data_IF_995522904810
#
_entry.id   IF_995522904810
#
_cell.length_a   1.000
_cell.length_b   1.000
_cell.length_c   1.000
_cell.angle_alpha   90.00
_cell.angle_beta   90.00
_cell.angle_gamma   90.00
#
_symmetry.space_group_name_H-M   'P 1'
#
loop_
_entity.id
_entity.type
_entity.pdbx_description
1 polymer ?
#
# COMPACT_ATOMS: atom_id res chain seq x y z
N UNK A 1 -20.92 19.72 -15.39
CA UNK A 1 -20.64 18.46 -15.17
C UNK A 1 -19.26 19.16 -13.72
N UNK A 2 -18.58 18.32 -12.81
CA UNK A 2 -17.25 18.41 -12.85
C UNK A 2 -15.88 18.01 -13.77
N UNK A 3 -15.16 18.62 -13.17
CA UNK A 3 -13.77 18.71 -14.33
C UNK A 3 -13.44 16.70 -14.48
N UNK A 4 -12.55 17.21 -15.45
CA UNK A 4 -12.11 15.48 -15.90
C UNK A 4 -10.89 15.26 -15.80
N UNK A 5 -10.37 14.43 -14.80
CA UNK A 5 -9.05 13.98 -14.51
C UNK A 5 -8.68 12.71 -14.51
N UNK A 6 -7.18 12.72 -14.93
CA UNK A 6 -6.38 11.70 -15.13
C UNK A 6 -5.21 10.66 -13.86
N UNK A 7 -5.41 10.37 -13.26
CA UNK A 7 -4.92 9.87 -12.10
C UNK A 7 -3.27 8.65 -12.16
N UNK A 8 -2.17 9.23 -12.67
CA UNK A 8 -1.10 8.25 -12.77
C UNK A 8 -0.60 7.72 -11.53
N UNK A 9 -0.58 6.43 -11.29
CA UNK A 9 0.40 6.11 -10.04
C UNK A 9 1.19 4.94 -10.59
N UNK A 10 2.43 4.65 -9.84
CA UNK A 10 2.98 3.12 -9.89
C UNK A 10 2.42 2.13 -10.03
N UNK A 11 3.20 0.86 -11.01
CA UNK A 11 1.68 -0.01 -10.94
C UNK A 11 2.24 -1.08 -10.24
N UNK A 12 2.84 -1.01 -8.82
CA UNK A 12 2.54 -1.31 -7.69
C UNK A 12 0.93 -1.50 -6.76
N UNK A 13 0.55 -2.58 -6.07
CA UNK A 13 -0.25 -2.66 -5.31
C UNK A 13 -0.65 -2.07 -4.57
N UNK A 14 0.48 -1.64 -3.59
CA UNK A 14 -0.17 -0.63 -2.54
C UNK A 14 0.44 0.58 -3.20
N UNK A 15 1.30 0.53 -4.43
CA UNK A 15 1.25 2.28 -4.94
C UNK A 15 -0.24 2.79 -4.72
N UNK A 16 -1.13 1.62 -6.07
CA UNK A 16 -2.67 1.99 -6.26
C UNK A 16 -3.24 1.65 -5.37
N UNK A 17 -3.34 1.08 -4.16
CA UNK A 17 -4.39 1.26 -2.83
C UNK A 17 -3.73 2.70 -2.28
N UNK A 18 -2.29 3.09 -2.31
CA UNK A 18 -2.57 4.48 -1.64
C UNK A 18 -2.83 5.96 -2.56
N UNK A 19 -2.82 5.54 -4.01
CA UNK A 19 -3.14 6.53 -4.53
C UNK A 19 -4.71 6.45 -5.17
N UNK A 20 -5.29 5.85 -4.93
CA UNK A 20 -7.01 5.15 -4.93
C UNK A 20 -7.71 6.58 -3.65
N UNK A 21 -6.89 7.25 -2.91
CA UNK A 21 -7.48 8.31 -1.65
C UNK A 21 -7.63 9.50 -2.62
N UNK A 22 -6.60 9.51 -3.43
CA UNK A 22 -6.62 10.94 -4.42
C UNK A 22 -7.82 10.84 -5.26
N UNK A 23 -7.90 9.52 -6.00
CA UNK A 23 -8.92 9.44 -7.15
C UNK A 23 -10.49 9.50 -5.97
N UNK A 24 -10.52 8.86 -4.87
CA UNK A 24 -11.69 9.04 -4.14
C UNK A 24 -11.94 10.18 -3.76
N UNK A 25 -11.27 11.23 -3.35
CA UNK A 25 -11.60 12.30 -2.80
C UNK A 25 -11.72 12.82 -4.25
N UNK A 26 -11.31 13.28 -5.30
CA UNK A 26 -11.93 14.03 -6.36
C UNK A 26 -12.89 13.66 -6.66
N UNK A 27 -13.42 12.14 -6.81
CA UNK A 27 -15.03 11.73 -7.14
C UNK A 27 -15.71 12.23 -6.25
N UNK A 28 -15.61 12.33 -4.55
CA UNK A 28 -16.29 12.70 -3.82
C UNK A 28 -16.76 14.21 -4.16
N UNK A 29 -15.93 14.84 -4.73
CA UNK A 29 -16.35 16.28 -5.34
C UNK A 29 -16.23 16.88 -6.28
N UNK A 30 -17.11 15.84 -6.88
CA UNK A 30 -17.75 15.89 -7.85
C UNK A 30 -17.11 15.67 -9.69
N UNK A 31 -15.89 15.17 -9.37
CA UNK A 31 -14.88 15.20 -10.45
C UNK A 31 -15.49 13.70 -11.10
N UNK A 32 -15.01 13.90 -12.55
CA UNK A 32 -14.77 13.04 -13.27
C UNK A 32 -13.72 12.01 -12.98
N UNK A 33 -13.34 11.16 -12.75
CA UNK A 33 -12.01 10.39 -12.32
C UNK A 33 -11.88 8.98 -12.81
N UNK A 34 -10.67 8.97 -13.65
CA UNK A 34 -10.08 7.92 -14.37
C UNK A 34 -8.58 7.90 -13.43
N UNK A 35 -8.31 6.32 -13.14
CA UNK A 35 -7.11 6.14 -12.39
C UNK A 35 -6.39 5.23 -13.03
N UNK A 36 -5.18 5.29 -13.75
CA UNK A 36 -4.54 4.43 -14.22
C UNK A 36 -3.38 3.95 -13.64
N UNK A 37 -3.62 1.96 -13.73
CA UNK A 37 -2.70 1.33 -12.73
C UNK A 37 -3.13 -0.11 -13.62
N UNK A 38 -2.16 -0.91 -13.45
CA UNK A 38 -2.21 -2.06 -14.08
C UNK A 38 -2.45 -3.27 -13.14
N UNK A 39 -2.45 -3.30 -12.27
CA UNK A 39 -3.02 -3.90 -10.57
C UNK A 39 -4.16 -4.19 -10.18
N UNK A 40 -4.38 -2.65 -10.13
CA UNK A 40 -5.77 -1.88 -9.30
C UNK A 40 -7.29 -2.52 -10.42
N UNK A 41 -6.93 -2.65 -11.83
CA UNK A 41 -8.21 -2.93 -12.13
C UNK A 41 -8.53 -4.24 -11.56
N UNK A 42 -7.96 -5.35 -11.35
CA UNK A 42 -8.04 -6.66 -10.19
C UNK A 42 -8.84 -6.30 -9.37
N UNK A 43 -9.07 -5.25 -8.96
CA UNK A 43 -10.01 -4.77 -7.52
C UNK A 43 -11.37 -3.85 -7.97
N UNK A 44 -11.68 -3.69 -9.51
CA UNK A 44 -12.76 -2.70 -9.64
C UNK A 44 -13.77 -3.07 -9.20
N UNK A 45 -14.18 -4.44 -8.51
CA UNK A 45 -15.66 -4.59 -7.81
C UNK A 45 -15.67 -3.82 -6.42
N UNK A 46 -14.43 -3.68 -5.81
CA UNK A 46 -13.98 -3.09 -4.52
C UNK A 46 -14.52 -1.72 -4.33
N UNK A 47 -14.09 -0.99 -5.69
CA UNK A 47 -14.54 0.09 -6.03
C UNK A 47 -15.06 0.61 -7.66
N UNK A 48 -16.46 0.21 -7.13
CA UNK A 48 -17.41 0.42 -8.45
C UNK A 48 -17.95 1.51 -9.34
N UNK A 49 -17.06 3.04 -7.85
CA UNK A 49 -17.75 3.98 -8.68
C UNK A 49 -16.31 4.80 -9.15
N UNK A 50 -15.13 4.03 -8.93
CA UNK A 50 -14.06 4.58 -9.85
C UNK A 50 -13.53 3.84 -10.66
N UNK A 51 -13.53 4.61 -12.18
CA UNK A 51 -12.73 3.93 -13.06
C UNK A 51 -11.71 3.64 -13.17
N UNK A 52 -11.15 2.33 -12.71
CA UNK A 52 -9.76 1.88 -12.83
C UNK A 52 -9.22 1.28 -14.28
N UNK A 53 -8.14 1.68 -14.99
CA UNK A 53 -7.67 1.45 -16.29
C UNK A 53 -6.45 1.35 -16.30
N UNK A 54 -6.09 0.09 -17.10
CA UNK A 54 -4.80 -0.37 -17.84
C UNK A 54 -4.11 0.89 -17.57
N UNK A 55 -2.95 0.90 -17.66
CA UNK A 55 -1.40 1.65 -18.49
C UNK A 55 -1.68 1.85 -19.82
N UNK A 56 -2.03 3.07 -20.53
CA UNK A 56 -2.12 3.15 -22.40
C UNK A 56 -0.34 2.92 -22.70
N UNK A 57 -0.64 2.04 -23.54
CA UNK A 57 0.63 2.33 -24.46
C UNK A 57 1.62 3.61 -24.50
N UNK A 58 2.84 3.91 -24.85
CA UNK A 58 3.68 5.15 -24.49
C UNK A 58 3.22 5.84 -25.61
N UNK A 59 2.92 5.52 -27.28
CA UNK A 59 2.48 5.98 -28.09
C UNK A 59 0.78 7.28 -27.63
N UNK A 60 0.27 6.38 -27.02
CA UNK A 60 -1.09 7.03 -26.56
C UNK A 60 -0.80 8.16 -25.52
N UNK A 61 0.60 8.79 -25.39
CA UNK A 61 0.64 10.05 -24.26
C UNK A 61 -0.15 11.39 -24.50
N UNK A 62 0.42 11.51 -26.10
CA UNK A 62 -0.47 12.91 -26.61
C UNK A 62 -1.73 12.38 -26.71
N UNK A 63 -2.97 11.70 -26.81
CA UNK A 63 -3.89 11.31 -26.77
C UNK A 63 -4.76 11.99 -25.88
N UNK A 64 -3.76 10.55 -24.56
CA UNK A 64 -4.05 10.94 -23.03
C UNK A 64 -4.41 12.71 -23.06
N UNK A 65 -3.28 13.40 -23.08
CA UNK A 65 -3.23 14.60 -22.59
C UNK A 65 -4.72 15.91 -23.26
N UNK A 66 -4.49 15.50 -24.38
CA UNK A 66 -6.12 15.92 -24.93
C UNK A 66 -7.74 15.11 -24.63
N UNK A 67 -7.22 14.50 -23.48
CA UNK A 67 -8.87 13.41 -22.94
C UNK A 67 -8.88 14.14 -21.40
N UNK A 68 -8.48 15.15 -20.70
CA UNK A 68 -8.48 15.57 -19.32
C UNK A 68 -8.53 16.77 -19.02
N UNK A 69 -9.08 17.36 -18.57
CA UNK A 69 -8.73 18.65 -17.63
C UNK A 69 -7.51 19.09 -16.89
N UNK A 70 -6.95 17.67 -15.88
CA UNK A 70 -6.60 17.76 -15.01
C UNK A 70 -5.63 16.82 -15.19
N UNK A 71 -4.14 16.70 -14.63
CA UNK A 71 -3.74 15.63 -14.22
C UNK A 71 -2.52 15.36 -13.21
N UNK A 72 -3.10 14.42 -12.41
CA UNK A 72 -1.68 13.73 -11.57
C UNK A 72 -1.14 12.34 -11.56
N UNK A 73 0.06 13.03 -11.44
CA UNK A 73 1.04 12.08 -11.43
C UNK A 73 2.16 11.97 -10.32
N UNK A 74 1.60 10.34 -9.79
CA UNK A 74 2.53 10.04 -8.56
C UNK A 74 3.71 9.63 -9.18
N UNK A 75 5.19 10.53 -9.38
CA UNK A 75 6.35 10.38 -9.85
C UNK A 75 6.92 9.21 -9.66
N UNK A 76 7.35 8.40 -10.57
CA UNK A 76 8.28 7.21 -10.48
C UNK A 76 9.26 7.77 -12.17
N UNK A 77 10.77 7.81 -11.84
CA UNK A 77 11.71 7.67 -12.25
C UNK A 77 12.13 6.67 -13.16
N UNK A 78 11.44 5.08 -13.65
CA UNK A 78 11.69 4.38 -14.07
C UNK A 78 10.81 4.06 -15.03
N UNK A 79 9.32 4.38 -14.81
CA UNK A 79 8.36 4.46 -15.81
C UNK A 79 8.50 4.62 -17.16
N UNK A 80 8.41 4.40 -17.92
CA UNK A 80 8.46 5.31 -19.41
C UNK A 80 7.40 6.04 -20.02
N UNK A 81 6.01 5.62 -19.71
CA UNK A 81 4.45 6.15 -19.42
C UNK A 81 4.89 7.23 -19.12
N UNK A 82 5.01 7.41 -17.60
CA UNK A 82 5.16 8.72 -16.93
C UNK A 82 6.10 9.64 -16.86
N UNK A 83 7.67 8.82 -16.95
CA UNK A 83 8.23 10.04 -17.15
C UNK A 83 7.58 11.31 -18.67
N UNK A 84 7.20 10.13 -20.14
CA UNK A 84 7.33 11.12 -20.84
C UNK A 84 6.06 12.01 -21.11
N UNK A 85 4.38 11.41 -20.04
CA UNK A 85 3.56 12.32 -19.43
C UNK A 85 3.99 13.29 -18.94
N UNK A 86 4.87 13.37 -17.74
CA UNK A 86 5.07 13.99 -17.08
C UNK A 86 6.00 15.51 -17.72
N UNK A 87 6.64 15.29 -18.95
CA UNK A 87 7.75 16.10 -19.65
C UNK A 87 6.65 16.54 -20.51
N UNK A 88 5.82 16.17 -20.91
CA UNK A 88 4.59 16.75 -22.60
C UNK A 88 3.62 17.74 -21.61
N UNK A 89 3.35 17.26 -20.50
CA UNK A 89 2.49 17.62 -19.66
C UNK A 89 3.05 19.05 -19.03
N UNK A 90 3.99 19.00 -18.39
CA UNK A 90 4.91 20.02 -18.13
C UNK A 90 5.08 21.14 -19.44
N UNK A 91 5.24 20.98 -20.09
CA UNK A 91 5.40 21.41 -21.15
C UNK A 91 3.70 22.35 -21.94
N UNK A 92 2.71 21.09 -22.51
CA UNK A 92 1.43 21.63 -22.75
C UNK A 92 0.74 22.21 -21.99
N UNK A 93 0.73 21.91 -20.72
CA UNK A 93 -0.34 21.81 -19.67
C UNK A 93 0.14 22.26 -18.15
N UNK A 94 0.89 23.24 -17.96
CA UNK A 94 1.94 23.25 -17.09
C UNK A 94 0.97 23.65 -15.52
N UNK A 95 -0.35 24.31 -15.80
CA UNK A 95 -1.26 24.67 -14.68
C UNK A 95 -2.09 23.25 -13.87
N UNK A 96 -2.23 22.26 -14.89
CA UNK A 96 -3.12 21.57 -14.78
C UNK A 96 -2.47 20.34 -14.54
N UNK A 97 -1.24 20.36 -15.08
CA UNK A 97 -0.02 19.17 -14.48
C UNK A 97 0.67 19.41 -13.09
N UNK A 98 -0.09 18.18 -12.09
CA UNK A 98 0.19 18.67 -10.91
C UNK A 98 1.02 17.27 -10.58
N UNK A 99 2.66 17.40 -10.15
CA UNK A 99 3.41 15.67 -10.27
C UNK A 99 3.51 15.41 -8.79
N UNK A 100 3.39 14.49 -7.86
CA UNK A 100 3.39 14.08 -6.93
C UNK A 100 4.97 13.85 -6.48
N UNK A 101 6.02 14.53 -5.73
CA UNK A 101 7.51 13.38 -5.53
C UNK A 101 7.30 12.91 -4.10
N UNK A 102 7.53 11.77 -4.27
CA UNK A 102 7.45 10.76 -3.10
C UNK A 102 8.50 10.92 -2.08
N UNK A 103 10.19 11.55 -3.33
CA UNK A 103 11.25 11.97 -2.69
C UNK A 103 11.64 12.90 -3.49
N UNK A 104 12.40 13.80 -2.29
CA UNK A 104 13.70 14.71 -2.93
C UNK A 104 14.42 13.74 -2.99
N UNK A 105 15.09 13.96 -4.28
CA UNK A 105 16.10 13.68 -5.27
C UNK A 105 16.83 14.64 -5.77
N UNK A 106 18.25 14.70 -6.20
CA UNK A 106 19.11 15.91 -6.79
C UNK A 106 18.34 16.44 -7.68
N UNK A 107 17.90 15.39 -8.43
CA UNK A 107 17.66 15.37 -9.80
C UNK A 107 15.78 16.44 -10.29
N UNK A 108 15.51 16.37 -9.07
CA UNK A 108 14.03 16.98 -8.66
C UNK A 108 13.85 18.30 -7.60
N UNK A 109 15.32 18.14 -7.22
CA UNK A 109 14.76 19.50 -6.42
C UNK A 109 14.80 21.30 -6.84
N UNK A 110 14.97 21.07 -7.83
CA UNK A 110 15.00 22.13 -9.25
C UNK A 110 13.89 22.27 -9.61
N UNK A 111 12.46 21.66 -9.50
CA UNK A 111 11.86 21.14 -10.28
C UNK A 111 10.62 21.92 -9.78
N UNK A 112 9.95 22.86 -10.72
CA UNK A 112 8.72 24.31 -10.13
C UNK A 112 7.65 23.23 -9.67
N UNK A 113 7.04 21.85 -9.76
CA UNK A 113 6.33 21.18 -9.13
C UNK A 113 6.89 21.02 -7.50
N UNK A 114 8.25 20.81 -7.28
CA UNK A 114 8.45 20.08 -5.99
C UNK A 114 8.01 20.97 -4.65
N UNK A 115 8.18 21.95 -4.61
CA UNK A 115 7.57 22.70 -3.30
C UNK A 115 6.13 22.22 -3.11
N UNK A 116 5.15 22.31 -4.30
CA UNK A 116 3.40 22.07 -4.19
C UNK A 116 3.28 21.33 -3.74
N UNK A 117 4.07 19.93 -4.35
CA UNK A 117 3.74 18.63 -4.46
C UNK A 117 4.44 17.85 -3.77
N UNK A 118 5.67 18.06 -2.57
CA UNK A 118 6.38 17.09 -2.01
C UNK A 118 5.66 16.99 -1.10
N UNK A 119 6.01 15.27 -0.80
CA UNK A 119 5.00 14.68 0.31
C UNK A 119 6.25 14.64 1.33
N UNK A 120 5.69 14.62 2.52
CA UNK A 120 6.04 14.61 4.12
C UNK A 120 6.45 13.33 4.47
N UNK A 121 7.96 12.64 4.11
CA UNK A 121 8.45 11.30 4.87
C UNK A 121 8.09 11.04 6.09
N UNK A 122 7.95 11.67 7.42
CA UNK A 122 7.46 11.32 8.30
C UNK A 122 5.77 10.84 8.54
N UNK A 123 5.03 10.72 7.58
CA UNK A 123 3.82 10.52 7.25
C UNK A 123 3.53 9.75 6.36
N UNK A 124 2.38 8.61 6.18
CA UNK A 124 2.16 7.32 5.89
C UNK A 124 1.70 8.00 4.39
N UNK A 125 1.78 7.46 3.20
CA UNK A 125 1.53 7.73 2.03
C UNK A 125 -0.01 7.91 1.95
N UNK A 126 -0.62 7.00 2.53
CA UNK A 126 -2.39 7.54 2.35
C UNK A 126 -2.76 8.96 3.12
N UNK A 127 -1.72 9.43 4.00
CA UNK A 127 -2.22 10.71 4.77
C UNK A 127 -1.31 11.54 4.24
N UNK A 128 -0.56 11.21 3.24
CA UNK A 128 0.37 12.17 2.39
C UNK A 128 -0.62 12.71 0.97
N UNK A 129 -1.53 11.81 0.98
CA UNK A 129 -2.62 11.90 -0.42
C UNK A 129 -3.69 12.78 0.26
N UNK A 130 -4.29 12.10 1.00
CA UNK A 130 -5.53 13.11 1.83
C UNK A 130 -4.58 14.88 1.97
N UNK A 131 -3.54 15.24 2.58
CA UNK A 131 -3.19 16.73 2.84
C UNK A 131 -3.14 17.38 1.30
N UNK A 132 -2.43 16.61 0.19
CA UNK A 132 -2.37 16.91 -1.18
C UNK A 132 -3.98 17.67 -1.60
N UNK A 133 -4.67 16.50 -0.95
CA UNK A 133 -6.29 16.84 -1.80
C UNK A 133 -6.87 18.22 -0.48
N UNK A 134 -6.58 17.98 0.38
CA UNK A 134 -6.91 19.11 1.74
C UNK A 134 -5.72 20.50 0.92
N UNK A 135 -4.75 20.72 0.79
CA UNK A 135 -3.70 21.60 1.03
C UNK A 135 -3.31 22.03 -0.02
N UNK A 136 -3.37 21.29 -1.57
CA UNK A 136 -2.63 21.71 -2.66
C UNK A 136 -3.92 21.81 -3.54
N UNK A 137 -5.09 20.84 -3.90
CA UNK A 137 -6.21 21.56 -4.42
C UNK A 137 -7.48 21.75 -3.66
N UNK A 138 -7.32 22.31 -2.12
CA UNK A 138 -8.06 22.76 -1.38
C UNK A 138 -9.60 22.34 -1.37
N UNK A 139 -9.68 20.67 -1.56
CA UNK A 139 -10.77 20.21 -2.15
C UNK A 139 -11.93 20.47 -1.14
N UNK A 140 -13.46 20.72 -1.07
CA UNK A 140 -14.04 21.06 0.31
C UNK A 140 -14.53 19.52 1.00
N UNK A 141 -14.38 18.44 0.81
CA UNK A 141 -14.85 16.68 1.22
C UNK A 141 -13.09 16.62 1.01
N UNK A 142 -13.18 15.78 2.27
CA UNK A 142 -12.01 15.02 2.52
C UNK A 142 -11.66 14.07 3.30
N UNK A 143 -11.11 12.83 3.20
CA UNK A 143 -11.43 11.45 3.97
C UNK A 143 -10.03 10.93 3.22
N UNK A 144 -9.50 10.07 4.12
CA UNK A 144 -8.35 9.63 4.41
C UNK A 144 -8.65 8.04 3.81
N UNK A 145 -10.14 7.36 3.45
CA UNK A 145 -10.75 6.17 2.56
C UNK A 145 -9.87 6.24 1.45
N UNK A 146 -9.65 5.39 0.76
CA UNK A 146 -9.50 5.26 -0.84
C UNK A 146 -10.75 4.52 -1.31
N UNK A 147 -11.77 4.32 -0.94
CA UNK A 147 -13.32 4.59 -1.38
C UNK A 147 -13.47 3.16 -2.12
N UNK A 148 -12.72 1.52 -1.05
CA UNK A 148 -13.11 0.61 -0.90
C UNK A 148 -14.36 0.30 -0.27
N UNK A 149 -15.28 -0.41 -1.06
CA UNK A 149 -16.53 -0.77 -0.68
C UNK A 149 -16.69 -2.38 -0.57
N UNK A 150 -17.08 -3.35 0.91
CA UNK A 150 -17.05 -4.49 0.96
C UNK A 150 -18.03 -5.22 -0.20
N UNK A 151 -17.17 -6.28 -0.81
CA UNK A 151 -18.41 -7.32 -1.88
C UNK A 151 -19.75 -7.72 -1.24
N UNK A 152 -20.79 -7.56 -1.72
CA UNK A 152 -21.81 -8.60 -1.13
C UNK A 152 -21.85 -9.62 0.09
N UNK A 153 -22.34 -10.11 0.78
CA UNK A 153 -22.21 -11.44 1.63
C UNK A 153 -20.74 -11.73 2.31
N UNK A 154 -19.78 -10.54 2.32
CA UNK A 154 -18.89 -11.04 3.35
C UNK A 154 -18.99 -10.23 4.54
N UNK A 155 -18.29 -11.02 5.37
CA UNK A 155 -18.38 -10.64 6.92
C UNK A 155 -16.63 -10.04 7.30
N UNK A 156 -16.87 -8.96 7.56
CA UNK A 156 -15.56 -8.32 8.12
C UNK A 156 -15.32 -9.00 9.26
N UNK A 157 -13.49 -9.82 8.70
CA UNK A 157 -12.87 -10.74 10.11
C UNK A 157 -14.29 -12.03 10.55
N UNK A 158 -14.54 -12.30 9.54
CA UNK A 158 -15.50 -13.25 9.83
C UNK A 158 -14.74 -14.47 10.98
N UNK A 159 -13.16 -14.79 10.38
CA UNK A 159 -12.50 -15.67 10.97
C UNK A 159 -11.43 -14.76 11.62
N UNK A 160 -11.67 -14.57 13.13
CA UNK A 160 -10.82 -13.29 13.74
C UNK A 160 -9.88 -14.24 14.71
N UNK A 161 -9.62 -15.62 14.32
CA UNK A 161 -8.25 -16.24 14.90
C UNK A 161 -7.54 -16.46 13.46
N UNK A 162 -7.99 -16.50 12.44
CA UNK A 162 -6.88 -16.63 11.10
C UNK A 162 -5.97 -15.47 10.54
N UNK A 163 -4.91 -16.13 10.72
CA UNK A 163 -3.49 -15.12 10.69
C UNK A 163 -2.90 -15.39 9.05
N UNK A 164 -3.40 -14.54 8.13
CA UNK A 164 -2.97 -14.45 6.80
C UNK A 164 -1.44 -14.29 7.08
N UNK A 165 -0.33 -15.11 6.62
CA UNK A 165 0.76 -14.78 6.81
C UNK A 165 1.39 -14.63 5.43
N UNK A 166 2.29 -13.47 4.91
CA UNK A 166 2.36 -13.14 3.73
C UNK A 166 3.96 -13.05 3.58
N UNK A 167 4.92 -14.68 3.39
CA UNK A 167 6.54 -13.94 3.75
C UNK A 167 6.89 -13.94 2.60
N UNK A 168 6.27 -13.40 1.43
CA UNK A 168 7.03 -13.03 0.14
C UNK A 168 6.89 -11.40 -0.30
N UNK A 169 7.93 -11.06 -1.18
CA UNK A 169 7.02 -9.40 -1.49
C UNK A 169 8.12 -9.51 -3.09
N UNK A 170 7.96 -8.40 -3.90
CA UNK A 170 8.45 -8.24 -5.37
C UNK A 170 9.72 -8.32 -5.02
N UNK A 171 10.43 -7.96 -3.73
CA UNK A 171 12.19 -8.27 -3.35
C UNK A 171 12.61 -8.95 -2.60
N UNK A 172 13.67 -10.20 -2.68
CA UNK A 172 13.78 -10.81 -1.85
C UNK A 172 14.79 -10.66 -1.24
N UNK A 173 15.50 -9.67 -1.41
CA UNK A 173 16.20 -9.03 -0.20
C UNK A 173 15.08 -8.12 0.90
N UNK A 174 14.05 -7.78 1.04
CA UNK A 174 12.99 -7.64 1.73
C UNK A 174 12.64 -9.36 2.52
N UNK A 175 12.69 -10.13 2.09
CA UNK A 175 12.02 -10.79 2.93
C UNK A 175 12.58 -11.51 4.17
N UNK A 176 11.90 -11.40 5.13
CA UNK A 176 12.43 -12.13 6.34
C UNK A 176 12.51 -13.22 6.08
N UNK A 177 13.51 -14.33 6.68
CA UNK A 177 13.38 -15.77 6.58
C UNK A 177 12.47 -16.63 6.36
N UNK A 178 12.43 -17.34 5.65
CA UNK A 178 11.42 -18.75 5.82
C UNK A 178 10.83 -19.42 6.61
N UNK A 179 12.41 -19.63 7.38
CA UNK A 179 12.04 -20.84 8.75
C UNK A 179 11.96 -19.95 9.76
N UNK A 180 11.79 -18.80 9.69
CA UNK A 180 11.37 -17.32 10.66
C UNK A 180 10.34 -17.15 11.01
N UNK A 181 9.21 -17.35 9.31
CA UNK A 181 8.10 -17.01 9.35
C UNK A 181 7.13 -18.52 9.99
N UNK A 182 8.16 -19.75 9.45
CA UNK A 182 7.14 -20.60 9.62
C UNK A 182 7.17 -21.36 11.68
N UNK A 183 8.43 -20.86 12.20
CA UNK A 183 8.33 -20.74 13.31
C UNK A 183 7.00 -19.66 14.12
N UNK A 184 7.47 -18.63 13.44
CA UNK A 184 6.06 -17.46 13.72
C UNK A 184 4.61 -18.07 13.87
N UNK A 185 4.55 -18.60 12.63
CA UNK A 185 3.13 -19.70 12.65
C UNK A 185 2.82 -20.64 13.88
N UNK A 186 4.11 -21.39 13.85
CA UNK A 186 4.13 -22.37 14.95
C UNK A 186 4.05 -21.76 16.27
N UNK A 187 4.50 -20.80 16.84
CA UNK A 187 4.37 -19.81 17.93
C UNK A 187 3.32 -19.20 18.29
N UNK A 188 2.22 -18.60 16.98
CA UNK A 188 1.14 -18.47 17.08
C UNK A 188 -0.13 -19.20 17.48
N UNK A 189 0.15 -20.73 16.61
CA UNK A 189 -0.80 -21.50 16.56
C UNK A 189 -0.72 -22.49 17.99
N UNK A 190 0.55 -21.95 18.92
CA UNK A 190 0.63 -22.53 20.51
C UNK A 190 -0.42 -21.44 20.86
N UNK A 191 -0.77 -20.32 20.75
CA UNK A 191 -1.18 -19.17 21.25
C UNK A 191 -2.48 -19.21 20.77
N UNK A 192 -3.11 -20.15 20.40
CA UNK A 192 -4.70 -20.85 19.53
C UNK A 192 -5.19 -19.44 18.50
N UNK A 193 -4.22 -19.20 17.60
CA UNK A 193 -4.69 -18.61 16.39
C UNK A 193 -4.76 -19.61 15.30
N UNK A 194 -4.99 -19.64 13.91
CA UNK A 194 -5.00 -20.14 12.85
C UNK A 194 -4.02 -19.45 11.88
N UNK A 195 -3.16 -19.84 11.91
CA UNK A 195 -2.22 -19.33 10.31
C UNK A 195 -2.24 -20.14 9.31
N UNK A 196 -2.42 -19.00 8.51
CA UNK A 196 -2.56 -19.64 6.60
C UNK A 196 -1.40 -18.51 6.11
N UNK A 197 -0.57 -19.70 5.04
CA UNK A 197 0.32 -18.58 4.33
C UNK A 197 -0.07 -18.71 2.77
N UNK A 198 0.00 -17.58 2.87
CA UNK A 198 0.01 -17.07 1.23
C UNK A 198 1.18 -16.60 0.57
N UNK A 199 2.11 -17.06 -0.10
CA UNK A 199 3.45 -16.99 -0.12
C UNK A 199 3.52 -16.50 -1.86
N UNK A 200 2.00 -16.96 -2.50
CA UNK A 200 1.92 -16.43 -3.74
C UNK A 200 2.10 -17.67 -4.75
N UNK A 201 3.04 -18.10 -4.28
CA UNK A 201 3.67 -19.78 -5.02
C UNK A 201 3.17 -20.69 -3.77
N UNK A 202 2.85 -22.21 -4.56
CA UNK A 202 3.21 -23.14 -3.38
C UNK A 202 4.52 -23.82 -3.19
N UNK A 203 4.86 -23.44 -4.16
CA UNK A 203 6.59 -24.33 -4.65
C UNK A 203 7.53 -23.92 -3.17
N UNK A 204 7.78 -24.71 -2.68
CA UNK A 204 8.51 -24.55 -1.44
C UNK A 204 8.39 -24.45 -0.46
N UNK A 205 6.88 -24.20 0.08
CA UNK A 205 6.04 -24.10 0.81
C UNK A 205 4.45 -25.41 1.14
N UNK A 206 4.82 -26.09 0.38
CA UNK A 206 4.00 -27.34 0.39
C UNK A 206 4.30 -28.30 1.73
N UNK A 207 5.63 -28.46 2.37
CA UNK A 207 6.09 -29.18 3.58
C UNK A 207 5.67 -28.59 4.88
N UNK A 208 5.28 -27.34 4.91
CA UNK A 208 5.51 -26.07 5.81
C UNK A 208 4.33 -26.82 6.78
N UNK A 209 3.20 -27.82 6.57
CA UNK A 209 2.89 -28.26 8.08
C UNK A 209 1.44 -27.08 8.12
N UNK A 210 1.37 -26.27 6.91
CA UNK A 210 0.61 -24.92 7.46
C UNK A 210 -0.65 -25.31 5.89
N UNK A 211 -1.74 -24.51 6.07
CA UNK A 211 -2.69 -24.05 5.04
C UNK A 211 -1.84 -23.17 4.12
N UNK A 212 -2.18 -23.80 2.82
CA UNK A 212 -1.04 -22.87 1.33
C UNK A 212 -2.02 -22.70 0.12
N UNK A 213 -2.92 -21.92 0.65
CA UNK A 213 -4.11 -21.83 -0.59
C UNK A 213 -3.47 -20.99 -1.78
N UNK A 214 -3.91 -21.17 -2.76
CA UNK A 214 -3.54 -20.27 -3.96
C UNK A 214 -4.46 -19.22 -4.55
N UNK A 215 -4.72 -18.08 -4.70
CA UNK A 215 -5.98 -17.34 -5.00
C UNK A 215 -5.57 -17.22 -6.46
N UNK A 216 -6.41 -17.32 -7.61
CA UNK A 216 -6.19 -17.05 -8.82
C UNK A 216 -6.17 -15.89 -9.45
N UNK A 217 -7.20 -15.15 -8.30
CA UNK A 217 -7.48 -13.29 -8.42
C UNK A 217 -6.69 -13.24 -7.76
N UNK A 218 -7.01 -11.38 -7.39
CA UNK A 218 -6.57 -10.65 -6.75
C UNK A 218 -7.44 -10.46 -5.45
N UNK A 219 -8.79 -10.44 -6.45
CA UNK A 219 -10.17 -10.16 -5.73
C UNK A 219 -10.28 -10.77 -5.01
N UNK A 220 -10.38 -12.40 -5.41
CA UNK A 220 -10.89 -13.59 -4.17
C UNK A 220 -9.42 -13.60 -3.27
N UNK A 221 -8.27 -13.07 -3.07
CA UNK A 221 -6.94 -12.80 -2.07
C UNK A 221 -7.68 -11.45 -0.99
N UNK A 222 -7.92 -10.31 -2.01
CA UNK A 222 -8.82 -9.40 -1.06
C UNK A 222 -10.40 -10.21 -0.45
N UNK A 223 -11.21 -10.93 -0.80
CA UNK A 223 -12.51 -11.77 0.44
C UNK A 223 -11.71 -12.43 1.05
N UNK A 224 -10.52 -13.18 0.86
CA UNK A 224 -9.94 -13.95 1.81
C UNK A 224 -9.56 -13.46 2.98
N UNK A 225 -8.49 -12.03 3.16
CA UNK A 225 -8.29 -10.69 3.49
C UNK A 225 -9.09 -10.54 4.63
N UNK A 226 -9.84 -9.69 3.98
CA UNK A 226 -10.81 -9.09 4.31
C UNK A 226 -12.09 -9.93 5.70
N UNK A 227 -12.16 -11.36 5.07
CA UNK A 227 -12.13 -12.34 6.60
C UNK A 227 -11.25 -12.31 7.23
N UNK A 228 -10.36 -12.36 7.40
CA UNK A 228 -9.25 -13.01 7.56
C UNK A 228 -8.85 -11.82 9.32
N UNK A 229 -8.64 -12.43 10.29
CA UNK A 229 -8.52 -12.03 12.08
C UNK A 229 -7.34 -10.58 11.50
N UNK A 230 -6.18 -10.97 10.75
CA UNK A 230 -4.76 -10.29 10.67
C UNK A 230 -4.61 -10.74 9.35
N UNK A 231 -2.84 -9.59 9.23
CA UNK A 231 -2.33 -9.68 8.20
C UNK A 231 -0.49 -9.55 8.83
N UNK A 232 -0.39 -10.22 8.55
CA UNK A 232 1.87 -10.73 9.15
C UNK A 232 2.50 -10.53 7.91
N UNK A 233 3.49 -9.74 7.61
CA UNK A 233 4.23 -9.79 6.27
C UNK A 233 5.21 -8.84 6.12
N UNK A 234 5.96 -8.92 5.06
CA UNK A 234 7.06 -7.86 5.17
C UNK A 234 6.19 -6.91 4.56
N UNK A 235 7.22 -5.78 4.39
CA UNK A 235 6.85 -4.74 3.68
C UNK A 235 6.27 -4.81 2.04
N UNK A 236 5.15 -4.87 1.77
CA UNK A 236 4.73 -5.59 0.60
C UNK A 236 3.28 -4.47 0.32
N UNK A 237 2.89 -4.35 -1.43
CA UNK A 237 1.66 -4.18 -1.18
C UNK A 237 0.60 -4.73 -0.79
N UNK A 238 0.51 -6.09 -0.35
CA UNK A 238 -0.54 -6.94 0.64
C UNK A 238 -1.19 -6.34 1.58
N UNK A 239 0.21 -6.14 2.24
CA UNK A 239 0.11 -5.46 3.88
C UNK A 239 -0.67 -3.82 3.22
N UNK A 240 -0.79 -3.13 2.71
CA UNK A 240 -1.26 -2.21 2.26
C UNK A 240 -2.90 -2.49 2.16
N UNK A 241 -3.01 -3.49 1.03
CA UNK A 241 -4.55 -3.81 0.62
C UNK A 241 -5.22 -4.50 1.48
N UNK A 242 -4.39 -5.32 2.75
CA UNK A 242 -5.46 -5.58 3.82
C UNK A 242 -5.39 -4.90 5.17
N UNK A 243 -4.56 -3.62 4.94
CA UNK A 243 -4.64 -2.14 5.73
C UNK A 243 -6.25 -1.53 5.29
N UNK A 244 -6.58 -1.33 4.05
CA UNK A 244 -7.56 -0.71 3.27
C UNK A 244 -8.70 -1.45 3.34
N UNK A 245 -8.92 -2.61 3.66
CA UNK A 245 -9.73 -3.60 4.16
C UNK A 245 -10.11 -3.64 5.63
N UNK A 246 -9.46 -2.94 6.42
CA UNK A 246 -9.83 -2.94 7.64
C UNK A 246 -8.95 -4.00 8.46
N UNK A 247 -8.35 -5.16 7.56
CA UNK A 247 -7.45 -5.96 8.36
C UNK A 247 -6.56 -5.21 9.32
N UNK A 248 -6.21 -5.71 10.50
CA UNK A 248 -5.25 -5.10 11.59
C UNK A 248 -3.94 -5.69 11.07
N UNK A 249 -2.53 -5.01 10.76
CA UNK A 249 -1.42 -5.49 10.23
C UNK A 249 -0.20 -5.69 11.11
N UNK A 250 0.67 -6.39 10.78
CA UNK A 250 2.02 -6.54 11.31
C UNK A 250 2.86 -6.91 10.15
N UNK A 251 3.49 -5.33 9.85
CA UNK A 251 4.56 -5.44 9.10
C UNK A 251 6.19 -5.59 9.56
N UNK A 252 6.84 -6.64 9.37
CA UNK A 252 8.67 -6.70 9.05
C UNK A 252 9.21 -5.42 8.12
N UNK A 253 9.97 -4.72 8.78
CA UNK A 253 10.04 -3.71 7.78
C UNK A 253 11.99 -3.39 8.54
N UNK A 254 12.71 -2.78 7.46
CA UNK A 254 14.42 -3.14 7.34
C UNK A 254 14.45 -1.51 8.13
N UNK A 255 14.15 -0.52 7.80
CA UNK A 255 14.24 0.44 8.38
C UNK A 255 12.80 1.40 8.64
N UNK A 256 12.78 2.18 10.45
CA UNK A 256 12.28 2.69 10.58
C UNK A 256 11.71 3.96 10.05
N UNK A 257 12.52 4.90 9.27
CA UNK A 257 12.38 5.89 8.28
C UNK A 257 11.68 5.22 6.97
N UNK A 258 12.11 4.37 6.53
CA UNK A 258 10.79 3.52 5.60
C UNK A 258 9.43 3.05 6.01
N UNK A 259 9.45 2.81 7.02
CA UNK A 259 8.49 2.38 7.79
C UNK A 259 7.14 3.79 8.03
N UNK A 260 7.58 4.89 8.36
CA UNK A 260 6.70 5.93 8.47
C UNK A 260 6.00 6.13 7.30
N UNK A 261 6.36 6.40 6.35
CA UNK A 261 5.95 6.32 4.95
C UNK A 261 5.63 5.76 4.22
N UNK A 262 5.70 4.40 4.27
CA UNK A 262 5.67 2.99 3.55
C UNK A 262 5.01 1.99 4.44
N UNK A 263 4.38 2.09 5.96
CA UNK A 263 3.84 1.45 6.43
C UNK A 263 2.22 1.24 6.31
N UNK A 264 1.13 0.32 5.99
CA UNK A 264 0.19 0.06 5.83
C UNK A 264 -0.96 0.92 6.96
N UNK A 265 -1.36 1.79 6.75
CA UNK A 265 -2.09 3.03 7.16
C UNK A 265 -3.55 3.30 7.27
N UNK A 266 -4.43 2.18 6.55
CA UNK A 266 -5.27 2.67 6.61
C UNK A 266 -6.42 2.03 7.55
N UNK A 267 -6.00 1.21 8.77
CA UNK A 267 -6.36 0.62 10.05
C UNK A 267 -5.49 0.48 10.96
N UNK A 268 -5.56 -0.03 12.07
CA UNK A 268 -4.81 -0.42 13.20
C UNK A 268 -3.66 -1.22 12.64
N UNK A 269 -2.01 -1.17 12.61
CA UNK A 269 -0.80 -1.74 12.03
C UNK A 269 -0.22 -1.31 13.44
N UNK A 270 0.98 -2.49 13.32
CA UNK A 270 2.30 -2.31 14.03
C UNK A 270 3.16 -3.15 13.47
N UNK A 271 4.37 -1.91 13.16
CA UNK A 271 6.15 -2.03 12.51
C UNK A 271 6.79 -2.52 13.25
N UNK A 272 7.65 -3.75 12.86
CA UNK A 272 8.55 -4.60 14.06
C UNK A 272 9.86 -3.76 12.90
N UNK A 273 10.84 -3.18 13.53
CA UNK A 273 12.07 -2.98 13.11
C UNK A 273 12.79 -3.34 13.73
N UNK A 274 14.78 -3.49 13.63
CA UNK A 274 15.23 -3.86 14.40
C UNK A 274 15.51 -2.90 15.25
N UNK A 275 15.98 -2.81 16.29
CA UNK A 275 16.83 -1.97 17.58
C UNK A 275 16.92 -1.17 17.06
N UNK A 276 16.58 0.18 17.39
CA UNK A 276 17.77 1.75 16.85
C UNK A 276 19.08 1.88 17.61
N UNK A 277 18.90 0.86 18.95
CA UNK A 277 20.73 0.71 19.44
C UNK A 277 21.34 -0.03 18.61
N UNK A 278 20.95 -0.82 17.68
CA UNK A 278 22.09 -1.34 16.72
C UNK A 278 23.14 -0.57 15.58
N UNK A 279 23.93 -0.47 15.89
CA UNK A 279 24.91 0.52 14.52
C UNK A 279 24.70 0.61 13.50
N UNK A 280 24.13 1.63 13.14
CA UNK A 280 24.24 1.91 11.58
C UNK A 280 24.70 3.10 11.18
N UNK A 281 26.04 3.37 11.07
CA UNK A 281 26.93 4.92 10.90
C UNK A 281 27.41 4.46 9.56
N UNK A 282 27.75 5.43 8.93
CA UNK A 282 28.67 5.35 7.56
C UNK A 282 29.94 4.49 7.80
N UNK A 283 29.41 3.70 6.77
CA UNK A 283 30.71 2.44 7.02
C UNK A 283 30.84 1.07 7.59
N UNK A 284 29.75 1.32 8.44
CA UNK A 284 28.91 0.11 9.57
C UNK A 284 27.34 -0.14 9.58
N UNK A 285 27.04 -0.46 8.57
CA UNK A 285 25.67 -0.81 8.23
C UNK A 285 25.21 -1.86 8.85
N UNK A 286 25.76 -2.22 10.21
CA UNK A 286 25.18 -3.58 10.30
C UNK A 286 23.70 -3.62 10.63
N UNK A 287 22.87 -2.71 11.20
CA UNK A 287 21.37 -2.99 11.13
C UNK A 287 20.36 -3.26 9.84
N UNK A 288 21.07 -2.36 9.00
CA UNK A 288 20.64 -2.30 7.37
C UNK A 288 20.40 -4.10 7.02
N UNK A 289 22.17 -4.50 7.25
CA UNK A 289 22.75 -5.49 6.12
C UNK A 289 22.58 -6.92 6.91
N UNK A 290 22.19 -6.58 8.47
CA UNK A 290 21.96 -7.78 9.14
C UNK A 290 20.42 -7.66 9.55
N UNK A 291 19.45 -7.09 9.32
CA UNK A 291 17.82 -6.85 9.19
C UNK A 291 17.00 -7.99 10.02
N UNK A 292 17.49 -8.97 8.71
CA UNK A 292 16.74 -9.88 9.14
C UNK A 292 17.28 -10.73 10.46
N UNK A 293 18.10 -10.97 10.71
CA UNK A 293 18.85 -11.67 11.95
C UNK A 293 18.18 -10.82 13.36
N UNK A 294 18.11 -9.28 12.79
CA UNK A 294 17.91 -8.87 14.63
C UNK A 294 15.90 -8.50 14.84
N UNK A 295 15.26 -8.75 13.50
CA UNK A 295 14.16 -9.39 13.79
C UNK A 295 14.14 -10.92 14.63
N UNK A 296 14.07 -10.92 15.75
CA UNK A 296 13.78 -12.24 16.56
C UNK A 296 12.01 -12.96 15.89
N UNK A 297 11.66 -14.35 16.38
CA UNK A 297 10.51 -14.80 16.32
C UNK A 297 10.07 -14.22 17.76
N UNK A 298 10.51 -14.19 18.48
CA UNK A 298 10.14 -13.66 20.05
C UNK A 298 9.62 -12.27 19.62
N UNK A 299 10.23 -11.22 19.30
CA UNK A 299 10.10 -9.92 18.97
C UNK A 299 8.61 -9.68 17.72
N UNK A 300 8.45 -10.53 16.93
CA UNK A 300 7.45 -10.20 16.12
C UNK A 300 6.59 -11.22 16.86
N UNK A 301 6.41 -12.11 17.27
CA UNK A 301 5.07 -12.63 18.30
C UNK A 301 4.71 -11.72 19.10
N UNK A 302 5.32 -10.91 20.56
CA UNK A 302 5.00 -9.90 21.08
C UNK A 302 4.85 -8.68 20.27
N UNK A 303 4.69 -8.17 19.50
CA UNK A 303 4.16 -7.39 18.63
C UNK A 303 2.73 -7.82 17.90
N UNK A 304 2.60 -9.24 17.59
CA UNK A 304 1.52 -9.47 17.35
C UNK A 304 0.69 -9.53 18.52
N UNK A 305 1.06 -10.44 19.39
CA UNK A 305 -0.09 -10.13 21.12
C UNK A 305 -0.36 -8.95 21.13
N UNK A 306 0.52 -7.86 21.14
CA UNK A 306 0.47 -6.98 21.50
C UNK A 306 -1.10 -6.01 20.22
N UNK A 307 -0.46 -6.35 18.93
CA UNK A 307 -1.97 -5.78 18.12
C UNK A 307 -3.08 -6.38 18.29
N UNK A 308 -2.91 -8.17 18.85
CA UNK A 308 -4.24 -8.58 18.57
C UNK A 308 -4.95 -7.76 19.44
N UNK A 309 -4.08 -7.90 21.24
CA UNK A 309 -4.92 -7.03 22.37
C UNK A 309 -5.59 -5.75 21.82
N UNK A 310 -4.72 -4.88 21.55
CA UNK A 310 -5.48 -3.44 20.88
C UNK A 310 -6.69 -3.51 19.81
N UNK A 311 -6.43 -4.66 19.90
CA UNK A 311 -7.62 -5.01 18.23
C UNK A 311 -9.23 -5.82 18.47
N UNK A 312 -9.09 -6.55 20.32
CA UNK A 312 -10.31 -7.29 20.43
C UNK A 312 -10.94 -6.66 21.07
N UNK A 313 -10.96 -5.04 21.71
CA UNK A 313 -11.61 -4.02 21.87
C UNK A 313 -12.38 -3.18 21.78
N UNK A 314 -12.92 -3.44 20.53
CA UNK A 314 -13.49 -2.68 19.25
C UNK A 314 -14.52 -2.80 18.34
N UNK A 315 -15.61 -2.45 18.03
CA UNK A 315 -16.04 -2.70 16.44
C UNK A 315 -15.36 -2.70 15.42
N UNK A 316 -15.24 -2.87 14.42
CA UNK A 316 -14.79 -2.40 13.68
C UNK A 316 -15.49 -1.97 12.29
N UNK A 317 -15.37 -0.54 12.76
CA UNK A 317 -16.17 0.18 11.65
C UNK A 317 -15.09 0.55 10.30
N UNK A 318 -15.23 0.38 9.15
CA UNK A 318 -14.65 0.98 7.68
C UNK A 318 -14.92 2.06 7.81
N UNK A 319 -13.83 3.57 7.97
CA UNK A 319 -14.42 4.54 7.71
C UNK A 319 -15.22 4.72 6.58
N UNK A 320 -16.33 5.61 7.00
CA UNK A 320 -17.96 5.88 6.36
C UNK A 320 -17.28 6.34 5.51
N UNK A 321 -17.24 6.31 4.19
CA UNK A 321 -17.03 7.05 3.10
C UNK A 321 -18.26 7.93 3.14
#
# INVERSE_FOLDING_TARGET
>A
MGPKAGVFCHNGLGDGVNSLVLSNNLQLNGWKVHTYNNVMGAMQNWVPHLAVLPYPPLSEVSRILNAYDWFFVVHNDTDPFVLKLAEEGKRRFPDQMKIIYLYPSKNIVNEPYYADCLTDPTLPISENMKLFCEKILHLPKITKSNGFIPLSGLVSRKHPKRVAIHPTSARETRNWPKEKFLALATALKQEGYEPVLIPGTKAGWEEAGFDVPLFPTLDLLACFLYESGFLIGNDSGLGHLASALGVPTLTLCRRKTWANMWAPSFHKGVVVTPSPWIPNIRGLRLRDRHWKTFISVGKAKRAFLKLASITRSGPTQMPKS
#
